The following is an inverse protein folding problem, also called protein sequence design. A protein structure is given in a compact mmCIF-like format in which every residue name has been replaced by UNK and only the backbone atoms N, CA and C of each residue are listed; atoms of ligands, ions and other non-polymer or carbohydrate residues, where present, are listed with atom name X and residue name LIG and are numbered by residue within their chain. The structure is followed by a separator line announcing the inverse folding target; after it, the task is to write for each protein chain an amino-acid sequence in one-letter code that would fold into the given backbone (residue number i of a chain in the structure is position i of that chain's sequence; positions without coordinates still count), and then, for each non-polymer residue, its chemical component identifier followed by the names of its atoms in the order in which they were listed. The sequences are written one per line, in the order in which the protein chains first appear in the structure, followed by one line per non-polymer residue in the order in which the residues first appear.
data_IF_088363236979
#
_entry.id   IF_088363236979
#
_cell.length_a   1.000
_cell.length_b   1.000
_cell.length_c   1.000
_cell.angle_alpha   90.00
_cell.angle_beta   90.00
_cell.angle_gamma   90.00
#
_symmetry.space_group_name_H-M   'P 1'
#
loop_
_entity.id
_entity.type
_entity.pdbx_description
1 polymer ?
#
# COMPACT_ATOMS: atom_id res chain seq x y z
N UNK A 1 -16.32 -10.91 11.03
CA UNK A 1 -15.72 -10.51 9.64
C UNK A 1 -14.14 -10.33 9.85
N UNK A 2 -13.73 -11.90 9.52
CA UNK A 2 -11.90 -11.45 9.53
C UNK A 2 -11.66 -13.03 7.94
N UNK A 3 -11.44 -12.41 7.06
CA UNK A 3 -10.91 -13.05 5.62
C UNK A 3 -11.51 -13.22 4.48
N UNK A 4 -12.54 -12.35 3.60
CA UNK A 4 -12.31 -13.05 2.67
C UNK A 4 -11.45 -12.47 1.84
N UNK A 5 -10.41 -10.69 2.02
CA UNK A 5 -9.65 -10.28 1.00
C UNK A 5 -8.13 -11.18 1.15
N UNK A 6 -8.01 -11.21 3.08
CA UNK A 6 -6.82 -11.48 3.78
C UNK A 6 -6.88 -13.10 2.92
N UNK A 7 -7.88 -13.78 2.66
CA UNK A 7 -7.52 -15.18 2.30
C UNK A 7 -7.66 -15.49 1.13
N UNK A 8 -7.55 -14.14 -0.05
CA UNK A 8 -7.25 -13.48 -1.95
C UNK A 8 -5.80 -13.90 -1.48
N UNK A 9 -5.45 -12.54 -0.60
CA UNK A 9 -4.02 -13.00 -0.73
C UNK A 9 -2.99 -13.58 -0.14
N UNK A 10 -3.59 -14.15 0.26
CA UNK A 10 -2.67 -15.59 0.69
C UNK A 10 -2.79 -16.72 -0.50
N UNK A 11 -3.70 -17.07 -1.06
CA UNK A 11 -4.07 -17.93 -2.08
C UNK A 11 -3.88 -17.35 -3.26
N UNK A 12 -3.16 -15.69 -3.62
CA UNK A 12 -2.13 -14.95 -4.79
C UNK A 12 -0.82 -15.63 -4.21
N UNK A 13 -0.50 -15.83 -2.87
CA UNK A 13 0.77 -16.16 -2.63
C UNK A 13 1.64 -14.97 -2.32
N UNK A 14 0.93 -13.68 -2.53
CA UNK A 14 0.99 -12.16 -1.77
C UNK A 14 1.61 -12.14 -0.58
N UNK A 15 2.18 -10.93 -0.32
CA UNK A 15 2.50 -10.30 1.16
C UNK A 15 2.35 -8.89 0.82
N UNK A 16 1.71 -8.42 2.18
CA UNK A 16 1.16 -6.98 1.96
C UNK A 16 2.39 -6.94 2.66
N UNK A 17 3.07 -5.32 1.80
CA UNK A 17 4.86 -4.95 2.29
C UNK A 17 4.02 -3.58 3.67
N UNK A 18 5.04 -3.50 4.51
CA UNK A 18 4.76 -2.99 5.47
C UNK A 18 4.12 -1.24 5.39
N UNK A 19 3.96 -0.87 5.80
CA UNK A 19 3.15 0.65 5.33
C UNK A 19 4.59 1.72 5.34
N UNK A 20 4.36 2.24 3.98
CA UNK A 20 5.60 3.18 3.64
C UNK A 20 5.83 4.27 4.69
N UNK A 21 6.53 4.69 5.10
CA UNK A 21 6.99 6.29 5.59
C UNK A 21 6.44 7.00 4.75
N UNK A 22 6.10 8.18 4.94
CA UNK A 22 5.77 9.61 4.35
C UNK A 22 6.89 10.03 3.23
N UNK A 23 6.52 10.61 2.41
CA UNK A 23 7.64 10.80 1.26
C UNK A 23 7.89 12.00 1.88
N UNK A 24 7.17 12.96 2.24
CA UNK A 24 6.91 14.31 3.02
C UNK A 24 6.29 15.02 3.89
N UNK A 25 5.91 16.45 3.73
CA UNK A 25 4.72 16.93 5.28
C UNK A 25 3.25 16.53 4.62
N UNK A 26 2.61 15.36 4.74
CA UNK A 26 1.48 14.76 4.44
C UNK A 26 1.20 13.22 4.87
N UNK A 27 0.06 13.34 5.29
CA UNK A 27 -0.68 11.76 5.94
C UNK A 27 -0.95 10.90 5.07
N UNK A 28 -0.63 9.52 5.56
CA UNK A 28 -0.20 8.85 4.70
C UNK A 28 -1.84 8.53 4.33
N UNK A 29 -3.03 8.70 5.29
CA UNK A 29 -4.25 8.18 5.25
C UNK A 29 -4.94 9.76 5.87
N UNK A 30 -6.28 9.89 5.02
CA UNK A 30 -7.13 11.03 5.76
C UNK A 30 -8.12 10.25 5.86
N UNK A 31 -8.91 10.66 7.20
CA UNK A 31 -10.43 10.12 6.95
C UNK A 31 -11.02 11.34 7.18
N UNK A 32 -12.32 11.01 6.80
CA UNK A 32 -13.75 12.50 6.52
C UNK A 32 -14.89 11.35 6.89
N UNK A 33 -15.71 11.54 7.69
CA UNK A 33 -16.78 10.89 7.89
C UNK A 33 -16.82 9.15 7.70
N UNK A 34 -16.92 9.39 6.63
CA UNK A 34 -17.21 7.31 6.24
C UNK A 34 -16.14 7.04 5.16
N UNK A 35 -15.36 8.08 4.61
CA UNK A 35 -14.17 7.71 3.21
C UNK A 35 -13.03 7.93 4.09
N UNK A 36 -12.37 7.03 3.42
CA UNK A 36 -10.45 6.87 3.72
C UNK A 36 -10.00 7.24 2.63
N UNK A 37 -9.57 8.47 2.62
CA UNK A 37 -8.15 9.13 1.44
C UNK A 37 -6.89 8.54 1.57
N UNK A 38 -6.56 7.52 0.63
CA UNK A 38 -5.02 7.13 0.91
C UNK A 38 -4.03 7.87 -0.17
N UNK A 39 -3.22 8.49 0.33
CA UNK A 39 -2.03 9.17 -0.14
C UNK A 39 -1.70 8.10 -1.39
N UNK A 40 -0.78 8.63 -2.05
CA UNK A 40 -0.44 8.17 -3.67
C UNK A 40 0.63 6.94 -3.06
N UNK A 41 0.61 5.93 -3.47
CA UNK A 41 1.46 4.45 -3.30
C UNK A 41 2.08 3.87 -4.43
N UNK A 42 3.47 4.17 -4.30
CA UNK A 42 4.64 3.76 -5.33
C UNK A 42 4.55 2.39 -5.29
N UNK A 43 5.43 2.14 -6.43
CA UNK A 43 5.67 0.43 -6.48
C UNK A 43 6.98 0.17 -5.23
N UNK A 44 6.45 -0.24 -4.42
CA UNK A 44 7.85 -0.20 -3.02
C UNK A 44 7.54 -1.88 -2.91
N UNK A 45 8.62 -2.25 -3.10
CA UNK A 45 9.06 -3.98 -3.49
C UNK A 45 8.96 -4.17 -1.35
N UNK A 46 8.57 -5.67 -1.18
CA UNK A 46 8.31 -5.86 0.45
C UNK A 46 9.71 -5.86 1.46
N UNK A 47 11.04 -5.56 0.52
CA UNK A 47 11.63 -5.08 0.70
C UNK A 47 12.32 -3.73 1.30
N UNK A 48 10.96 -3.07 1.04
CA UNK A 48 11.42 -1.61 1.04
C UNK A 48 11.98 -1.13 0.07
N UNK A 49 12.49 -1.68 -1.23
CA UNK A 49 13.27 -1.26 -2.44
C UNK A 49 12.14 -0.51 -3.40
N UNK A 50 12.57 0.61 -4.51
CA UNK A 50 11.58 0.61 -5.25
C UNK A 50 11.81 0.04 -6.37
N UNK A 51 10.52 0.08 -7.18
CA UNK A 51 10.39 -0.56 -8.63
C UNK A 51 10.72 0.75 -9.74
N UNK A 52 11.97 0.24 -10.50
CA UNK A 52 12.00 1.75 -11.07
C UNK A 52 12.32 1.48 -13.06
N UNK A 53 11.84 1.97 -13.41
CA UNK A 53 12.14 2.14 -14.66
C UNK A 53 11.89 3.18 -15.82
N UNK A 54 12.09 3.28 -17.15
CA UNK A 54 11.85 4.34 -18.07
C UNK A 54 11.13 4.08 -18.71
N UNK A 55 9.62 4.81 -18.97
CA UNK A 55 8.91 5.29 -19.79
C UNK A 55 9.28 5.37 -21.23
N UNK A 56 8.90 4.08 -22.21
CA UNK A 56 9.29 5.01 -23.52
C UNK A 56 8.98 5.76 -24.47
#
# INVERSE_FOLDING_TARGET
MKNDADLRIIELGLILPPAPKPAGVYKPVLVVDKFLYVSGQGPIRSDGTLMTGRLG
#
